data_IF_350904398024
#
_entry.id   IF_350904398024
#
_cell.length_a   1.000
_cell.length_b   1.000
_cell.length_c   1.000
_cell.angle_alpha   90.00
_cell.angle_beta   90.00
_cell.angle_gamma   90.00
#
_symmetry.space_group_name_H-M   'P 1'
#
loop_
_entity.id
_entity.type
_entity.pdbx_description
1 polymer ?
#
# COMPACT_ATOMS: atom_id res chain seq x y z
N UNK A 1 20.61 13.63 15.56
CA UNK A 1 21.64 11.98 15.74
C UNK A 1 21.39 11.99 13.76
N UNK A 2 23.00 11.66 13.95
CA UNK A 2 23.65 11.22 12.52
C UNK A 2 22.70 10.03 11.77
N UNK A 3 22.59 10.19 10.51
CA UNK A 3 22.47 8.65 9.81
C UNK A 3 23.50 7.37 10.58
N UNK A 4 24.41 7.49 10.42
CA UNK A 4 25.06 6.90 10.77
C UNK A 4 24.85 6.14 12.36
N UNK A 5 24.72 6.84 12.80
CA UNK A 5 24.20 6.41 14.55
C UNK A 5 22.45 5.84 14.40
N UNK A 6 22.14 6.56 14.06
CA UNK A 6 20.73 5.90 13.41
C UNK A 6 20.49 4.00 12.95
N UNK A 7 21.84 4.21 12.13
CA UNK A 7 22.04 2.28 11.62
C UNK A 7 22.10 1.71 12.79
N UNK A 8 23.19 2.09 13.56
CA UNK A 8 23.57 1.46 14.51
C UNK A 8 22.77 1.19 15.35
N UNK A 9 22.07 2.20 16.06
CA UNK A 9 21.60 1.98 16.88
C UNK A 9 19.94 0.96 16.55
N UNK A 10 19.27 0.65 15.14
CA UNK A 10 18.75 -0.20 14.64
C UNK A 10 19.17 -1.75 14.80
N UNK A 11 20.45 -1.50 14.23
CA UNK A 11 21.26 -2.92 14.27
C UNK A 11 21.06 -3.49 14.93
N UNK A 12 21.31 -2.71 16.50
CA UNK A 12 21.54 -3.06 17.78
C UNK A 12 19.98 -3.28 18.16
N UNK A 13 18.97 -3.01 18.49
CA UNK A 13 17.39 -3.11 18.63
C UNK A 13 17.53 -4.73 17.40
N UNK A 14 17.82 -4.45 16.56
CA UNK A 14 16.92 -5.79 15.79
C UNK A 14 18.10 -7.10 16.60
N UNK A 15 19.21 -7.15 16.37
CA UNK A 15 19.98 -8.01 17.28
C UNK A 15 19.42 -8.23 18.35
N UNK A 16 18.83 -7.32 19.51
CA UNK A 16 18.47 -7.78 20.90
C UNK A 16 16.73 -8.06 20.71
N UNK A 17 16.63 -8.86 19.49
CA UNK A 17 14.45 -9.13 20.03
C UNK A 17 14.89 -10.47 19.34
N UNK A 18 14.22 -11.19 19.61
CA UNK A 18 14.23 -12.64 19.60
C UNK A 18 12.10 -13.10 19.29
N UNK A 19 11.55 -11.81 18.91
CA UNK A 19 10.40 -11.33 18.94
C UNK A 19 10.24 -11.63 16.98
N UNK A 20 10.47 -12.98 16.79
CA UNK A 20 9.90 -13.26 15.11
C UNK A 20 9.01 -12.52 14.51
N UNK A 21 7.78 -12.23 15.14
CA UNK A 21 6.67 -11.18 14.43
C UNK A 21 7.43 -9.45 14.10
N UNK A 22 8.31 -9.49 15.31
CA UNK A 22 8.76 -7.77 14.89
C UNK A 22 9.73 -7.83 14.00
N UNK A 23 10.39 -8.70 13.54
CA UNK A 23 11.73 -8.93 12.75
C UNK A 23 11.07 -9.49 11.16
N UNK A 24 9.96 -10.00 11.30
CA UNK A 24 9.09 -10.02 10.09
C UNK A 24 8.71 -8.42 9.55
N UNK A 25 7.80 -7.98 10.45
CA UNK A 25 7.11 -6.60 10.14
C UNK A 25 8.58 -5.52 9.59
N UNK A 26 9.39 -5.76 9.95
CA UNK A 26 10.60 -4.92 9.72
C UNK A 26 11.09 -4.89 8.38
N UNK A 27 11.36 -6.76 8.29
CA UNK A 27 11.77 -7.09 7.07
C UNK A 27 10.89 -6.37 5.90
N UNK A 28 9.42 -6.62 6.35
CA UNK A 28 8.22 -6.38 5.36
C UNK A 28 8.27 -4.94 4.90
N UNK A 29 8.23 -3.86 5.77
CA UNK A 29 8.60 -2.80 5.78
C UNK A 29 9.62 -2.20 4.43
N UNK A 30 11.03 -2.61 5.08
CA UNK A 30 12.05 -2.31 4.55
C UNK A 30 12.29 -2.75 2.99
N UNK A 31 11.38 -4.34 2.62
CA UNK A 31 11.85 -4.96 1.51
C UNK A 31 10.82 -3.67 0.79
N UNK A 32 9.40 -3.52 1.40
CA UNK A 32 8.74 -2.52 0.81
C UNK A 32 8.99 -0.98 0.38
N UNK A 33 9.64 -0.58 1.09
CA UNK A 33 10.35 0.58 0.69
C UNK A 33 11.85 1.31 0.12
N UNK A 34 12.75 -0.41 -0.05
CA UNK A 34 13.49 -0.42 -0.57
C UNK A 34 13.46 -1.16 -1.89
N UNK A 35 12.47 -1.50 -2.37
CA UNK A 35 11.77 -2.26 -3.71
C UNK A 35 11.79 -0.99 -4.62
N UNK A 36 12.78 -1.45 -5.79
CA UNK A 36 13.14 -0.15 -6.73
C UNK A 36 12.53 -1.26 -7.92
N UNK A 37 11.44 -2.23 -7.97
CA UNK A 37 11.42 -2.91 -8.93
C UNK A 37 10.10 -1.84 -9.45
N UNK A 38 9.77 -1.78 -10.70
CA UNK A 38 8.21 -1.30 -11.20
C UNK A 38 7.94 -2.35 -10.92
N UNK A 39 6.23 -2.20 -10.15
CA UNK A 39 5.28 -2.84 -10.13
C UNK A 39 4.58 -2.84 -11.54
N UNK A 40 4.69 -4.25 -11.88
CA UNK A 40 3.84 -4.62 -12.96
C UNK A 40 2.97 -4.81 -12.99
N UNK A 41 1.70 -4.10 -13.35
CA UNK A 41 0.48 -4.61 -13.51
C UNK A 41 -0.02 -6.01 -14.18
N UNK A 42 -0.74 -6.77 -13.65
CA UNK A 42 -0.94 -7.62 -14.35
C UNK A 42 -2.16 -7.52 -15.15
N UNK A 43 -2.45 -8.97 -15.88
CA UNK A 43 -3.82 -8.21 -17.49
C UNK A 43 -4.94 -7.93 -16.87
N UNK A 44 -5.25 -8.55 -15.51
CA UNK A 44 -6.78 -8.14 -14.48
C UNK A 44 -7.04 -6.52 -14.35
N UNK A 45 -5.47 -6.14 -13.87
CA UNK A 45 -5.71 -4.66 -13.35
C UNK A 45 -5.30 -4.12 -14.02
N UNK A 46 -4.76 -4.07 -15.67
CA UNK A 46 -4.58 -3.07 -17.11
C UNK A 46 -5.94 -2.80 -17.31
N UNK A 47 -6.39 -4.17 -17.44
CA UNK A 47 -8.09 -4.15 -17.29
C UNK A 47 -9.14 -3.45 -16.91
N UNK A 48 -9.06 -3.28 -15.18
CA UNK A 48 -9.85 -2.60 -14.35
C UNK A 48 -9.02 -1.05 -14.74
N UNK A 49 -7.91 -0.53 -14.57
CA UNK A 49 -7.63 0.90 -14.99
C UNK A 49 -8.18 1.55 -16.50
N UNK A 50 -7.70 0.55 -17.29
CA UNK A 50 -8.41 0.49 -18.96
C UNK A 50 -10.46 1.13 -18.59
N UNK A 51 -10.80 0.18 -17.94
CA UNK A 51 -12.23 0.01 -17.89
C UNK A 51 -12.18 1.57 -17.33
N UNK A 52 -11.69 1.64 -15.96
CA UNK A 52 -12.07 2.84 -15.47
C UNK A 52 -11.42 4.58 -16.11
N UNK A 53 -10.42 4.43 -17.22
CA UNK A 53 -10.45 5.50 -18.08
C UNK A 53 -11.50 5.56 -19.15
N UNK A 54 -12.07 4.44 -18.98
CA UNK A 54 -13.33 4.55 -20.13
C UNK A 54 -14.69 5.16 -19.66
N UNK A 55 -14.80 4.67 -17.97
CA UNK A 55 -15.81 5.66 -17.01
C UNK A 55 -15.32 6.87 -16.97
N UNK A 56 -14.27 7.76 -16.88
CA UNK A 56 -14.13 8.77 -16.95
C UNK A 56 -14.27 10.06 -18.39
N UNK A 57 -13.88 9.10 -19.58
CA UNK A 57 -14.39 9.80 -20.83
C UNK A 57 -15.82 9.73 -20.86
N UNK A 58 -16.65 8.54 -20.52
CA UNK A 58 -18.36 8.64 -21.25
C UNK A 58 -18.72 9.21 -19.95
N UNK A 59 -17.95 9.57 -18.88
CA UNK A 59 -19.11 10.22 -17.81
C UNK A 59 -19.64 9.41 -16.96
N UNK A 60 -19.07 8.22 -16.67
CA UNK A 60 -19.60 7.18 -15.68
C UNK A 60 -19.10 7.58 -14.35
N UNK A 61 -19.25 8.49 -14.28
CA UNK A 61 -18.41 8.74 -12.70
C UNK A 61 -19.58 9.36 -11.51
N UNK A 62 -19.22 9.21 -10.40
CA UNK A 62 -20.21 9.73 -9.37
C UNK A 62 -19.25 10.51 -8.59
N UNK A 63 -20.40 11.63 -7.75
CA UNK A 63 -19.62 12.76 -7.03
C UNK A 63 -19.03 11.73 -5.74
N UNK A 64 -18.23 12.21 -4.90
CA UNK A 64 -17.80 11.98 -3.24
C UNK A 64 -19.11 11.55 -2.67
N UNK A 65 -19.82 12.62 -2.49
CA UNK A 65 -21.00 12.35 -1.54
C UNK A 65 -22.19 11.22 -2.34
N UNK A 66 -22.03 11.00 -3.48
CA UNK A 66 -22.68 9.77 -4.44
C UNK A 66 -22.16 8.60 -3.83
N UNK A 67 -21.28 8.78 -3.59
CA UNK A 67 -20.38 7.29 -3.17
C UNK A 67 -19.98 7.32 -1.62
N UNK A 68 -19.67 8.10 -1.04
CA UNK A 68 -20.31 7.76 0.53
C UNK A 68 -21.67 7.12 0.76
N UNK A 69 -22.89 7.60 0.24
CA UNK A 69 -24.57 6.93 0.51
C UNK A 69 -23.98 5.94 -0.40
N UNK A 70 -23.32 5.37 -1.06
CA UNK A 70 -23.60 4.06 -1.39
C UNK A 70 -22.45 3.07 -0.78
N UNK A 71 -21.61 3.75 0.16
CA UNK A 71 -21.07 2.87 1.23
C UNK A 71 -22.01 2.78 1.97
N UNK A 72 -22.22 3.61 2.62
CA UNK A 72 -23.14 3.77 3.79
C UNK A 72 -24.19 1.97 3.48
N UNK A 73 -25.41 1.95 2.49
CA UNK A 73 -26.14 1.78 2.27
C UNK A 73 -25.78 -0.38 1.56
N UNK A 74 -24.60 -0.12 1.61
CA UNK A 74 -23.47 -1.93 1.34
C UNK A 74 -23.12 -1.97 3.04
N UNK A 75 -23.21 -1.40 4.31
CA UNK A 75 -22.90 -1.56 5.48
C UNK A 75 -24.24 -1.34 6.05
N UNK A 76 -25.11 -1.64 5.71
CA UNK A 76 -26.47 -1.34 6.15
C UNK A 76 -27.11 -3.21 6.04
N UNK A 77 -26.26 -3.61 4.25
CA UNK A 77 -27.24 -5.09 4.16
C UNK A 77 -26.13 -5.98 5.22
#
# INVERSE_FOLDING_TARGET
MTTAKLKENLINSIRNTDKEFILEEIKLLLDFELDTEVYAFNAEQKEAIKEAEEDIINGRVISDEEANQRFNKWLEE
#
